data_IF_086507447669
#
_entry.id   IF_086507447669
#
_cell.length_a   1.000
_cell.length_b   1.000
_cell.length_c   1.000
_cell.angle_alpha   90.00
_cell.angle_beta   90.00
_cell.angle_gamma   90.00
#
_symmetry.space_group_name_H-M   'P 1'
#
loop_
_entity.id
_entity.type
_entity.pdbx_description
1 polymer ?
#
# COMPACT_ATOMS: atom_id res chain seq x y z
N UNK A 1 21.33 4.93 40.87
CA UNK A 1 20.08 5.20 41.48
C UNK A 1 18.79 4.33 40.46
N UNK A 2 18.26 3.23 40.49
CA UNK A 2 17.37 2.72 40.10
C UNK A 2 15.95 3.03 40.16
N UNK A 3 14.77 3.66 39.68
CA UNK A 3 13.47 4.26 39.66
C UNK A 3 12.85 2.84 39.71
N UNK A 4 12.20 1.86 40.66
CA UNK A 4 11.44 1.24 40.86
C UNK A 4 9.81 1.84 40.90
N UNK A 5 9.02 1.82 40.15
CA UNK A 5 7.63 2.27 40.14
C UNK A 5 6.52 0.50 40.85
N UNK A 6 6.59 1.02 41.65
CA UNK A 6 5.62 0.27 42.27
C UNK A 6 4.50 0.45 42.56
N UNK A 7 2.96 -0.51 41.95
CA UNK A 7 1.94 0.12 42.20
C UNK A 7 1.64 -0.31 43.57
N UNK A 8 0.72 0.50 44.02
CA UNK A 8 -0.50 0.53 45.19
C UNK A 8 -0.91 -0.74 45.60
N UNK A 9 -0.61 -1.89 44.77
CA UNK A 9 -2.19 -2.69 44.63
C UNK A 9 -1.17 -4.11 44.85
N UNK A 10 0.03 -4.26 44.63
CA UNK A 10 0.68 -5.54 44.93
C UNK A 10 0.95 -6.01 43.39
N UNK A 11 0.12 -6.01 42.25
CA UNK A 11 -0.45 -6.69 41.27
C UNK A 11 0.69 -6.27 40.21
N UNK A 12 1.10 -6.93 39.26
CA UNK A 12 1.76 -6.88 38.26
C UNK A 12 1.05 -5.62 36.97
N UNK A 13 2.12 -4.42 37.15
CA UNK A 13 1.32 -3.27 36.34
C UNK A 13 1.10 -4.11 34.95
N UNK A 14 -0.01 -3.78 34.88
CA UNK A 14 -0.62 -4.41 33.57
C UNK A 14 -0.60 -3.18 32.60
N UNK A 15 0.48 -3.34 31.22
CA UNK A 15 0.37 -2.51 30.06
C UNK A 15 -0.63 -2.27 29.31
N UNK A 16 -2.34 -2.72 29.73
CA UNK A 16 -3.17 -2.10 29.06
C UNK A 16 -3.71 -1.08 29.70
N UNK A 17 -3.08 -0.09 29.48
CA UNK A 17 -4.21 1.45 29.81
C UNK A 17 -4.79 1.36 28.53
N UNK A 18 -6.07 2.08 28.32
CA UNK A 18 -6.57 2.84 27.62
C UNK A 18 -5.96 4.11 27.24
N UNK A 19 -5.06 3.75 26.06
CA UNK A 19 -4.85 5.37 25.41
C UNK A 19 -5.77 6.15 24.67
N UNK A 20 -5.75 7.77 25.05
CA UNK A 20 -6.50 8.20 24.35
C UNK A 20 -6.10 8.47 23.01
N UNK A 21 -7.44 8.63 22.49
CA UNK A 21 -6.75 9.03 21.23
C UNK A 21 -5.26 9.63 20.52
N UNK A 22 -5.12 10.26 20.99
CA UNK A 22 -4.41 11.39 21.37
C UNK A 22 -2.98 11.17 21.78
N UNK A 23 -2.64 10.07 22.17
CA UNK A 23 -1.64 9.64 23.30
C UNK A 23 -0.41 8.98 22.50
N UNK A 24 0.67 9.93 22.55
CA UNK A 24 2.10 9.88 21.76
C UNK A 24 2.45 8.84 21.70
N UNK A 25 2.61 7.62 22.95
CA UNK A 25 2.69 6.40 23.39
C UNK A 25 2.07 5.02 22.45
N UNK A 26 0.96 5.60 21.92
CA UNK A 26 -0.16 4.63 21.54
C UNK A 26 0.90 3.85 20.49
N UNK A 27 1.47 2.65 20.64
CA UNK A 27 1.67 1.62 20.14
C UNK A 27 1.11 1.67 18.52
N UNK A 28 1.96 1.46 17.43
CA UNK A 28 1.40 0.99 16.59
C UNK A 28 0.94 -0.32 16.07
N UNK A 29 -0.49 -0.66 15.18
CA UNK A 29 -0.33 -2.14 15.16
C UNK A 29 0.50 -2.53 14.39
N UNK A 30 0.73 -3.74 14.73
CA UNK A 30 1.28 -4.81 13.91
C UNK A 30 1.07 -4.71 12.17
N UNK A 31 -0.11 -4.45 11.79
CA UNK A 31 -0.04 -4.37 10.08
C UNK A 31 0.41 -2.62 10.30
N UNK A 32 0.71 -1.35 10.78
CA UNK A 32 1.48 -0.54 10.69
C UNK A 32 2.83 -0.92 10.97
N UNK A 33 3.48 -1.31 11.61
CA UNK A 33 4.64 -2.10 11.28
C UNK A 33 5.36 -2.35 10.66
N UNK A 34 4.28 -3.66 9.87
CA UNK A 34 4.82 -4.45 8.45
C UNK A 34 4.69 -3.58 7.46
N UNK A 35 4.07 -2.69 7.55
CA UNK A 35 3.52 -1.71 5.91
C UNK A 35 4.91 -0.93 6.42
N UNK A 36 5.07 -0.29 7.34
CA UNK A 36 6.44 0.93 7.53
C UNK A 36 7.55 -0.11 6.74
N UNK A 37 7.78 -1.63 7.54
CA UNK A 37 8.97 -1.76 6.86
C UNK A 37 8.98 -2.20 5.16
N UNK A 38 7.70 -2.61 4.59
CA UNK A 38 7.46 -2.52 3.30
C UNK A 38 7.84 -1.40 2.52
N UNK A 39 7.28 -0.32 3.11
CA UNK A 39 7.70 0.90 2.39
C UNK A 39 9.34 1.36 2.41
N UNK A 40 9.62 1.23 3.48
CA UNK A 40 11.09 1.23 3.52
C UNK A 40 12.04 0.29 2.99
N UNK A 41 11.61 -0.97 2.58
CA UNK A 41 12.12 -1.88 1.68
C UNK A 41 11.77 -0.82 -0.01
N UNK A 42 10.66 -0.71 0.23
CA UNK A 42 10.11 -0.21 -1.06
C UNK A 42 11.03 0.68 -1.74
N UNK A 43 10.85 1.55 -0.93
CA UNK A 43 12.35 3.07 -0.65
C UNK A 43 13.28 2.63 -1.59
N UNK A 44 13.95 1.40 -0.81
CA UNK A 44 15.50 0.98 -1.17
C UNK A 44 15.38 0.44 -2.66
N UNK A 45 13.99 -0.15 -2.82
CA UNK A 45 13.67 -0.98 -4.41
C UNK A 45 13.54 0.31 -4.98
N UNK A 46 12.79 1.28 -4.95
CA UNK A 46 12.16 2.42 -5.88
C UNK A 46 13.36 3.12 -6.07
N UNK A 47 14.32 3.59 -5.64
CA UNK A 47 15.18 4.73 -5.53
C UNK A 47 16.33 3.87 -6.72
N UNK A 48 16.36 2.20 -6.49
CA UNK A 48 17.77 1.82 -7.33
C UNK A 48 16.94 0.96 -8.49
N UNK A 49 15.76 1.00 -8.90
CA UNK A 49 15.24 0.69 -10.36
C UNK A 49 14.68 2.02 -11.35
N UNK A 50 14.81 1.49 -12.52
CA UNK A 50 14.22 2.49 -13.58
C UNK A 50 12.86 2.11 -13.69
N UNK A 51 12.22 1.06 -13.61
CA UNK A 51 10.99 0.75 -13.57
C UNK A 51 10.56 -0.40 -12.25
N UNK A 52 9.07 0.64 -12.05
CA UNK A 52 8.58 -0.61 -11.18
C UNK A 52 7.70 -1.46 -11.78
N UNK A 53 7.41 -2.51 -11.27
CA UNK A 53 6.20 -3.51 -11.95
C UNK A 53 5.35 -3.93 -10.75
N UNK A 54 4.16 -3.61 -10.63
CA UNK A 54 3.23 -4.31 -9.73
C UNK A 54 2.69 -6.19 -10.06
N UNK A 55 3.14 -6.39 -8.51
CA UNK A 55 3.01 -7.84 -8.19
C UNK A 55 1.60 -8.29 -7.49
N UNK A 56 0.67 -8.61 -7.61
CA UNK A 56 -0.58 -9.15 -7.02
C UNK A 56 0.02 -10.49 -5.78
N UNK A 57 0.86 -10.92 -5.85
CA UNK A 57 1.44 -11.59 -5.03
C UNK A 57 2.04 -11.00 -3.95
N UNK A 58 1.65 -12.14 -2.65
CA UNK A 58 2.66 -10.90 -1.45
C UNK A 58 4.26 -11.44 -1.88
N UNK A 59 5.26 -10.35 -1.43
CA UNK A 59 6.20 -10.76 -1.14
C UNK A 59 7.16 -12.10 -0.55
N UNK A 60 7.30 -12.93 -1.40
CA UNK A 60 8.19 -14.36 -0.63
C UNK A 60 8.73 -13.96 0.52
N UNK A 61 8.23 -14.54 1.88
CA UNK A 61 8.29 -14.11 3.30
C UNK A 61 9.68 -14.46 3.27
N UNK A 62 10.46 -15.52 2.33
CA UNK A 62 11.50 -16.14 2.60
C UNK A 62 12.25 -15.48 1.19
N UNK A 63 13.00 -14.39 0.61
CA UNK A 63 13.91 -14.02 -0.02
C UNK A 63 15.02 -14.88 0.77
N UNK A 64 15.81 -15.54 0.45
CA UNK A 64 17.37 -15.55 1.28
C UNK A 64 18.12 -14.55 1.33
N UNK A 65 18.29 -13.70 2.72
CA UNK A 65 19.13 -13.27 2.86
C UNK A 65 20.21 -13.63 2.24
N UNK A 66 21.15 -13.37 0.92
CA UNK A 66 22.58 -13.46 0.96
C UNK A 66 23.18 -12.46 1.67
N UNK A 67 23.79 -13.27 3.10
CA UNK A 67 24.85 -12.89 3.61
C UNK A 67 25.78 -12.97 2.66
N UNK A 68 26.33 -11.76 2.70
CA UNK A 68 27.49 -11.91 1.99
C UNK A 68 28.73 -11.83 3.60
N UNK A 69 28.79 -12.87 3.69
CA UNK A 69 30.11 -13.71 4.68
C UNK A 69 31.21 -13.01 3.76
N UNK A 70 32.05 -12.21 4.50
CA UNK A 70 33.39 -11.41 3.66
C UNK A 70 33.89 -13.44 4.32
N UNK A 71 34.53 -13.74 2.86
CA UNK A 71 35.08 -15.11 2.97
C UNK A 71 36.34 -14.80 3.49
N UNK A 72 36.83 -15.96 4.73
CA UNK A 72 38.34 -15.46 5.34
C UNK A 72 38.36 -16.65 4.66
N UNK A 73 39.35 -16.23 3.41
CA UNK A 73 40.54 -16.57 2.96
C UNK A 73 41.56 -16.28 2.03
N UNK A 74 42.48 -15.81 1.99
CA UNK A 74 43.21 -14.44 0.51
C UNK A 74 43.46 -15.51 -0.56
N UNK A 75 42.69 -14.30 -1.55
CA UNK A 75 43.09 -14.64 -3.18
C UNK A 75 43.26 -13.12 -3.58
N UNK A 76 43.93 -12.77 -4.02
CA UNK A 76 43.98 -11.24 -4.73
C UNK A 76 43.55 -11.03 -6.07
N UNK A 77 42.29 -10.63 -6.31
CA UNK A 77 42.31 -9.91 -7.97
C UNK A 77 41.12 -10.81 -8.47
N UNK A 78 39.98 -10.68 -8.07
CA UNK A 78 39.04 -11.19 -9.68
C UNK A 78 38.13 -9.80 -9.71
N UNK A 79 38.83 -9.21 -10.57
CA UNK A 79 38.28 -8.26 -11.85
C UNK A 79 36.90 -8.98 -12.19
N UNK A 80 35.41 -8.54 -11.80
CA UNK A 80 34.61 -8.64 -12.72
C UNK A 80 34.21 -8.37 -13.53
N UNK A 81 34.71 -9.15 -15.19
CA UNK A 81 34.41 -9.13 -16.64
C UNK A 81 32.71 -9.33 -16.82
N UNK A 82 32.04 -8.18 -16.75
CA UNK A 82 30.72 -8.05 -17.34
C UNK A 82 30.75 -8.36 -18.24
N UNK A 83 30.53 -10.07 -18.97
CA UNK A 83 29.78 -10.22 -20.32
C UNK A 83 28.67 -10.01 -20.65
N UNK A 84 29.05 -9.07 -21.45
CA UNK A 84 27.43 -8.27 -22.61
C UNK A 84 25.96 -9.12 -22.46
N UNK A 85 25.31 -8.78 -21.97
CA UNK A 85 24.11 -8.57 -21.97
C UNK A 85 23.27 -7.76 -20.45
N UNK A 86 24.54 -7.00 -19.72
CA UNK A 86 23.32 -5.70 -18.77
C UNK A 86 23.32 -4.25 -19.50
N UNK A 87 22.37 -4.54 -19.97
CA UNK A 87 21.09 -3.77 -20.01
C UNK A 87 19.86 -3.64 -20.20
N UNK A 88 19.58 -4.74 -19.18
CA UNK A 88 18.50 -4.93 -18.04
C UNK A 88 18.01 -3.28 -17.14
N UNK A 89 17.11 -2.57 -17.94
CA UNK A 89 16.16 -1.92 -16.50
C UNK A 89 15.64 -2.75 -16.03
N UNK A 90 16.87 -1.90 -14.67
CA UNK A 90 16.25 -2.64 -13.02
C UNK A 90 14.99 -2.78 -13.25
N UNK A 91 14.19 -3.34 -13.28
CA UNK A 91 12.73 -3.51 -12.86
C UNK A 91 11.89 -3.62 -11.39
N UNK A 92 12.33 -3.35 -10.30
CA UNK A 92 11.79 -3.02 -9.24
C UNK A 92 10.42 -3.64 -8.73
N UNK A 93 10.23 -4.60 -8.51
CA UNK A 93 8.55 -5.47 -8.39
C UNK A 93 7.80 -4.80 -6.54
N UNK A 94 6.54 -4.81 -7.18
CA UNK A 94 5.81 -3.45 -5.97
C UNK A 94 4.61 -4.55 -5.32
N UNK A 95 4.00 -4.46 -4.27
CA UNK A 95 2.93 -4.63 -4.39
C UNK A 95 1.73 -3.40 -3.63
N UNK A 96 0.93 -3.43 -4.29
CA UNK A 96 -0.30 -1.96 -3.88
C UNK A 96 -0.22 -1.46 -2.18
N UNK A 97 0.27 -2.45 -1.38
CA UNK A 97 0.00 -1.55 -0.02
C UNK A 97 1.58 -0.42 0.03
N UNK A 98 2.54 -1.25 -0.12
CA UNK A 98 4.08 0.08 -0.12
C UNK A 98 3.66 1.08 -1.44
N UNK A 99 2.87 0.96 -2.10
CA UNK A 99 2.76 1.27 -2.92
C UNK A 99 2.02 2.71 -2.58
N UNK A 100 0.59 2.83 -2.11
CA UNK A 100 -0.15 3.37 -1.51
C UNK A 100 0.41 4.25 -0.26
N UNK A 101 1.53 3.45 0.65
CA UNK A 101 1.98 4.31 1.73
C UNK A 101 2.74 5.60 1.42
N UNK A 102 3.60 5.38 -0.36
CA UNK A 102 4.01 6.60 -1.05
C UNK A 102 3.80 7.17 -1.71
N UNK A 103 2.45 7.07 -1.90
CA UNK A 103 1.39 8.22 -2.49
C UNK A 103 1.23 8.96 -1.25
N UNK A 104 0.67 8.25 -0.37
CA UNK A 104 0.00 9.06 0.72
C UNK A 104 1.33 10.05 1.34
N UNK A 105 2.57 9.66 1.78
CA UNK A 105 3.78 10.21 2.17
C UNK A 105 4.79 10.84 1.52
N UNK A 106 4.98 10.95 0.17
CA UNK A 106 5.91 11.90 -0.82
C UNK A 106 4.92 12.49 -2.07
N UNK A 107 4.98 13.88 -1.67
CA UNK A 107 3.96 14.48 -2.98
C UNK A 107 4.35 14.50 -4.15
N UNK A 108 6.29 14.79 -4.56
CA UNK A 108 7.11 14.61 -5.08
C UNK A 108 6.67 12.81 -5.95
N UNK A 109 6.70 12.19 -5.16
CA UNK A 109 6.55 10.76 -5.72
C UNK A 109 5.32 10.53 -6.73
N UNK A 110 4.21 11.30 -6.18
CA UNK A 110 2.90 11.25 -6.69
C UNK A 110 3.13 11.97 -8.22
N UNK A 111 3.85 12.99 -8.65
CA UNK A 111 4.17 13.07 -9.83
C UNK A 111 5.23 12.71 -10.78
N UNK A 112 5.99 12.03 -9.99
CA UNK A 112 7.29 11.42 -11.02
C UNK A 112 6.51 10.31 -12.09
N UNK A 113 7.28 10.93 -12.72
CA UNK A 113 7.83 10.13 -14.22
C UNK A 113 8.27 8.78 -14.32
N UNK A 114 8.36 8.39 -13.50
CA UNK A 114 9.24 6.96 -13.34
C UNK A 114 8.33 5.85 -13.65
N UNK A 115 8.96 4.95 -14.69
CA UNK A 115 7.71 4.27 -15.84
C UNK A 115 7.62 3.32 -14.58
N UNK A 116 6.18 2.63 -14.66
CA UNK A 116 5.12 1.80 -14.24
C UNK A 116 4.79 0.78 -14.64
N UNK A 117 4.90 -0.58 -14.45
CA UNK A 117 3.92 -1.38 -15.38
C UNK A 117 3.23 -2.34 -14.42
N UNK A 118 1.61 -2.08 -14.76
CA UNK A 118 0.33 -2.93 -14.07
C UNK A 118 0.46 -3.87 -14.13
N UNK A 119 -0.53 -4.82 -13.43
CA UNK A 119 -0.79 -5.82 -13.48
C UNK A 119 -0.96 -6.60 -15.23
N UNK A 120 -1.99 -5.96 -15.62
CA UNK A 120 -2.52 -6.71 -17.15
C UNK A 120 -0.95 -6.18 -18.50
N UNK A 121 0.33 -5.64 -17.96
CA UNK A 121 1.39 -5.19 -18.59
C UNK A 121 1.24 -3.93 -19.11
N UNK A 122 0.26 -3.24 -19.04
CA UNK A 122 0.09 -1.67 -19.66
C UNK A 122 1.24 -0.90 -18.92
N UNK A 123 1.75 -0.48 -20.06
CA UNK A 123 2.88 0.75 -19.25
C UNK A 123 2.76 2.05 -18.95
N UNK A 124 3.15 2.68 -18.03
CA UNK A 124 2.74 3.70 -17.53
C UNK A 124 3.70 4.66 -16.96
N UNK A 125 3.47 5.88 -16.20
CA UNK A 125 4.35 6.36 -15.41
C UNK A 125 3.23 6.61 -14.27
N UNK A 126 4.05 6.87 -13.14
CA UNK A 126 3.84 6.62 -11.68
C UNK A 126 2.37 8.02 -11.58
N UNK A 127 3.17 8.79 -12.53
CA UNK A 127 2.21 10.33 -12.60
C UNK A 127 0.96 10.45 -13.36
N UNK A 128 0.46 9.06 -14.61
CA UNK A 128 0.09 9.06 -15.58
C UNK A 128 -0.74 7.85 -14.88
N UNK A 129 -0.66 6.50 -14.36
CA UNK A 129 -0.87 5.43 -14.06
C UNK A 129 -1.37 5.46 -12.44
N UNK A 130 -1.25 6.31 -11.69
CA UNK A 130 -1.81 6.43 -10.34
C UNK A 130 -2.43 7.71 -9.71
N UNK A 131 -3.78 7.43 -10.40
CA UNK A 131 -4.37 8.71 -9.98
C UNK A 131 -5.41 8.86 -8.37
N UNK A 132 -5.35 9.80 -8.23
CA UNK A 132 -5.78 10.30 -6.83
C UNK A 132 -7.32 10.57 -6.93
N UNK A 133 -8.24 10.59 -6.15
CA UNK A 133 -9.85 10.29 -6.35
C UNK A 133 -10.00 11.93 -6.78
N UNK A 134 -9.47 12.57 -6.00
CA UNK A 134 -9.68 14.22 -6.49
C UNK A 134 -9.42 14.66 -7.75
N UNK A 135 -8.32 13.69 -8.35
CA UNK A 135 -8.44 14.26 -9.74
C UNK A 135 -8.46 13.27 -11.25
N UNK A 136 -9.59 12.75 -10.26
CA UNK A 136 -9.86 11.48 -11.23
C UNK A 136 -10.48 12.05 -12.55
N UNK A 137 -9.92 11.71 -13.71
CA UNK A 137 -10.90 11.36 -15.02
C UNK A 137 -11.21 10.51 -15.55
N UNK A 138 -12.27 10.01 -16.34
CA UNK A 138 -12.72 8.61 -17.03
C UNK A 138 -11.74 8.44 -18.02
N UNK A 139 -11.13 7.09 -18.31
CA UNK A 139 -10.45 7.03 -19.55
C UNK A 139 -10.14 5.87 -19.63
N UNK A 140 -10.70 4.99 -21.31
CA UNK A 140 -10.63 3.68 -21.33
C UNK A 140 -9.28 3.07 -21.29
N UNK A 141 -8.61 2.72 -20.26
CA UNK A 141 -7.14 1.83 -20.15
C UNK A 141 -7.41 2.19 -18.60
N UNK A 142 -6.73 0.45 -18.06
CA UNK A 142 -6.52 0.42 -17.09
C UNK A 142 -5.47 1.71 -16.07
N UNK A 143 -6.06 1.55 -14.97
CA UNK A 143 -5.16 2.57 -14.00
C UNK A 143 -5.29 2.22 -12.39
N UNK A 144 -4.51 2.97 -12.13
CA UNK A 144 -4.93 2.91 -10.30
C UNK A 144 -5.30 3.73 -9.87
N UNK A 145 -6.70 3.91 -9.21
CA UNK A 145 -6.91 4.71 -8.00
C UNK A 145 -6.69 4.71 -6.80
N UNK A 146 -6.75 5.76 -6.12
CA UNK A 146 -5.88 5.63 -4.66
C UNK A 146 -6.50 7.15 -4.24
N UNK A 147 -6.80 7.11 -2.92
CA UNK A 147 -7.02 7.85 -1.55
C UNK A 147 -8.09 7.47 -0.82
N UNK A 148 -8.59 8.66 -0.06
CA UNK A 148 -9.73 7.70 0.92
C UNK A 148 -10.91 7.38 0.55
N UNK A 149 -11.46 6.40 1.79
CA UNK A 149 -13.00 5.84 1.45
C UNK A 149 -13.65 6.86 2.20
N UNK A 150 -14.51 7.62 1.68
CA UNK A 150 -15.11 8.58 2.62
C UNK A 150 -16.85 7.95 2.94
N UNK A 151 -17.19 7.07 2.07
CA UNK A 151 -18.28 6.26 2.96
C UNK A 151 -18.22 4.62 2.44
N UNK A 152 -18.17 3.78 3.15
CA UNK A 152 -18.63 2.39 2.81
C UNK A 152 -19.76 1.57 3.34
N UNK A 153 -20.97 1.04 2.00
CA UNK A 153 -22.21 1.14 2.38
C UNK A 153 -22.71 -0.43 1.28
N UNK A 154 -23.06 -1.15 1.40
CA UNK A 154 -23.81 -2.28 0.93
C UNK A 154 -22.54 -2.83 0.35
N UNK A 155 -21.98 -2.95 -1.33
CA UNK A 155 -21.02 -3.57 -1.66
C UNK A 155 -20.28 -2.51 -2.08
N UNK A 156 -20.38 -1.41 -1.78
CA UNK A 156 -19.22 0.05 -2.60
C UNK A 156 -18.55 0.73 -1.51
N UNK A 157 -17.21 1.21 -1.78
CA UNK A 157 -16.79 1.81 -1.44
C UNK A 157 -16.52 3.35 -2.07
N UNK A 158 -17.47 4.44 -1.78
CA UNK A 158 -17.75 5.94 -2.15
C UNK A 158 -16.47 6.64 -1.71
N UNK A 159 -15.94 7.46 -2.76
CA UNK A 159 -14.80 8.33 -2.95
C UNK A 159 -15.28 9.80 -2.31
N UNK A 160 -16.29 9.81 -2.09
CA UNK A 160 -17.16 11.15 -2.11
C UNK A 160 -18.81 11.09 -1.77
N UNK A 161 -19.22 12.79 -1.88
CA UNK A 161 -20.79 12.49 -1.98
C UNK A 161 -21.25 12.26 -3.78
N UNK A 162 -22.60 11.52 -3.45
CA UNK A 162 -23.69 11.77 -4.95
C UNK A 162 -23.13 12.78 -5.72
N UNK A 163 -23.71 13.82 -5.81
CA UNK A 163 -23.86 15.29 -6.35
C UNK A 163 -22.23 15.55 -6.78
N UNK A 164 -21.03 14.97 -6.15
CA UNK A 164 -19.99 15.56 -6.45
C UNK A 164 -19.23 14.24 -7.93
N UNK A 165 -20.03 13.39 -8.48
CA UNK A 165 -19.24 12.41 -9.23
C UNK A 165 -18.18 11.59 -9.09
N UNK A 166 -17.67 11.68 -7.93
CA UNK A 166 -16.43 10.70 -7.60
C UNK A 166 -16.58 9.49 -7.95
N UNK A 167 -15.25 8.86 -8.38
CA UNK A 167 -15.42 7.24 -8.89
C UNK A 167 -15.98 6.85 -7.07
N UNK A 168 -16.19 5.70 -7.86
CA UNK A 168 -16.83 4.82 -6.43
C UNK A 168 -16.35 3.12 -6.75
N UNK A 169 -15.74 2.35 -5.92
CA UNK A 169 -15.33 0.81 -6.02
C UNK A 169 -16.41 -0.18 -5.71
N UNK A 170 -17.30 -1.06 -6.84
CA UNK A 170 -17.96 -2.14 -6.14
C UNK A 170 -17.16 -2.95 -6.29
N UNK A 171 -16.91 -4.32 -4.66
CA UNK A 171 -16.67 -5.06 -4.53
C UNK A 171 -17.60 -6.06 -4.66
N UNK A 172 -17.40 -6.92 -5.12
CA UNK A 172 -18.41 -8.49 -5.74
C UNK A 172 -18.14 -9.20 -4.24
N UNK A 173 -19.21 -9.85 -3.42
CA UNK A 173 -19.83 -10.13 -2.48
C UNK A 173 -18.83 -11.26 -1.44
N UNK A 174 -18.27 -12.39 -2.97
CA UNK A 174 -16.65 -12.77 -2.34
C UNK A 174 -15.48 -11.92 -2.31
N UNK A 175 -15.48 -11.18 -2.92
CA UNK A 175 -14.53 -9.80 -2.72
C UNK A 175 -14.50 -9.60 -1.25
N UNK A 176 -15.58 -9.10 -1.23
CA UNK A 176 -15.68 -8.17 0.67
C UNK A 176 -15.79 -9.79 1.45
N UNK A 177 -16.20 -10.30 1.41
CA UNK A 177 -15.64 -11.80 1.97
C UNK A 177 -14.35 -11.72 2.95
N UNK A 178 -14.21 -11.81 1.83
CA UNK A 178 -12.40 -11.82 1.97
C UNK A 178 -11.67 -10.98 2.23
N UNK A 179 -11.90 -9.43 1.85
CA UNK A 179 -11.06 -8.67 2.32
C UNK A 179 -11.77 -8.17 3.91
N UNK A 180 -13.21 -8.33 4.53
CA UNK A 180 -13.33 -8.40 5.80
C UNK A 180 -12.67 -9.10 6.64
N UNK A 181 -12.15 -10.45 6.38
CA UNK A 181 -11.70 -11.62 6.94
C UNK A 181 -10.08 -11.13 6.64
N UNK A 182 -9.32 -10.67 5.89
CA UNK A 182 -7.94 -10.30 5.91
C UNK A 182 -7.93 -9.40 6.77
N UNK A 183 -8.23 -8.40 6.61
CA UNK A 183 -8.34 -6.93 7.59
C UNK A 183 -8.86 -7.09 8.86
N UNK A 184 -9.32 -8.47 9.31
CA UNK A 184 -10.19 -8.72 11.02
C UNK A 184 -11.44 -7.36 11.11
N UNK A 185 -12.03 -7.14 9.90
CA UNK A 185 -13.37 -6.42 10.14
C UNK A 185 -14.57 -6.79 10.28
N UNK A 186 -15.37 -6.51 10.95
CA UNK A 186 -16.66 -7.08 10.63
C UNK A 186 -18.16 -6.99 9.73
N UNK A 187 -17.90 -5.28 9.51
CA UNK A 187 -18.57 -4.85 8.61
C UNK A 187 -17.83 -3.84 7.44
N UNK A 188 -18.11 -3.60 6.03
CA UNK A 188 -17.93 -2.78 5.00
C UNK A 188 -17.76 -1.08 5.34
N UNK A 189 -18.66 -1.03 6.48
CA UNK A 189 -18.69 0.57 6.62
C UNK A 189 -17.01 1.00 7.68
N UNK A 190 -16.48 0.01 8.35
CA UNK A 190 -15.36 -0.05 8.93
C UNK A 190 -14.22 0.46 8.21
N UNK A 191 -14.59 0.36 6.63
CA UNK A 191 -13.34 0.89 6.06
C UNK A 191 -13.84 2.50 5.40
N UNK A 192 -14.00 2.91 5.80
CA UNK A 192 -14.50 4.04 6.05
C UNK A 192 -13.39 5.32 6.94
N UNK A 193 -13.03 5.97 5.89
CA UNK A 193 -11.65 6.99 6.63
C UNK A 193 -10.63 6.14 6.34
N UNK A 194 -10.73 5.20 5.56
CA UNK A 194 -8.92 4.11 5.40
C UNK A 194 -8.87 5.01 4.13
N UNK A 195 -7.31 4.70 3.94
CA UNK A 195 -6.91 4.62 2.65
C UNK A 195 -7.28 3.49 1.96
N UNK A 196 -7.57 3.24 0.44
CA UNK A 196 -7.29 2.79 -0.22
C UNK A 196 -6.46 2.88 -1.63
N UNK A 197 -6.43 1.81 -2.32
CA UNK A 197 -5.57 1.81 -3.35
C UNK A 197 -6.26 0.45 -4.36
N UNK A 198 -6.40 0.80 -5.66
CA UNK A 198 -7.07 0.00 -6.80
C UNK A 198 -6.81 -0.53 -7.86
N UNK A 199 -6.58 -1.42 -8.84
CA UNK A 199 -6.25 -0.97 -10.08
C UNK A 199 -7.28 -2.20 -10.92
N UNK A 200 -7.65 -1.22 -11.88
CA UNK A 200 -8.65 -1.48 -12.89
C UNK A 200 -9.08 -0.34 -13.85
N UNK A 201 -10.65 -1.51 -14.71
CA UNK A 201 -10.53 -0.08 -15.64
C UNK A 201 -11.83 0.57 -15.29
N UNK A 202 -12.55 1.66 -15.08
CA UNK A 202 -13.69 2.00 -14.60
C UNK A 202 -14.35 2.33 -15.49
N UNK A 203 -15.75 2.13 -15.22
CA UNK A 203 -16.71 2.49 -16.33
C UNK A 203 -17.63 3.72 -15.65
N UNK A 204 -18.63 4.28 -16.50
CA UNK A 204 -19.60 5.09 -16.18
C UNK A 204 -21.12 4.30 -15.29
N UNK A 205 -21.82 4.68 -15.08
CA UNK A 205 -22.98 4.01 -14.74
C UNK A 205 -24.22 4.65 -15.03
N UNK A 206 -25.61 4.37 -15.67
CA UNK A 206 -26.65 4.91 -16.09
C UNK A 206 -26.89 6.42 -15.80
N UNK A 207 -26.51 6.72 -14.80
CA UNK A 207 -26.15 8.55 -13.95
C UNK A 207 -24.93 9.24 -14.51
N UNK A 208 -23.80 8.86 -15.38
CA UNK A 208 -22.83 9.24 -15.45
C UNK A 208 -22.04 9.18 -14.77
N UNK A 209 -22.10 8.25 -13.81
CA UNK A 209 -21.39 8.96 -12.23
C UNK A 209 -20.24 7.24 -12.36
N UNK A 210 -18.68 7.59 -12.02
CA UNK A 210 -17.55 6.73 -12.41
C UNK A 210 -17.41 5.86 -11.43
N UNK A 211 -17.68 4.49 -11.92
CA UNK A 211 -17.44 3.35 -10.88
C UNK A 211 -16.48 2.27 -11.99
N UNK A 212 -16.09 1.86 -10.76
CA UNK A 212 -15.58 0.05 -10.89
C UNK A 212 -15.97 -1.18 -10.12
N UNK A 213 -16.36 -2.23 -10.91
CA UNK A 213 -16.22 -3.83 -10.27
C UNK A 213 -15.02 -4.16 -10.04
N UNK A 214 -14.71 -4.36 -8.68
CA UNK A 214 -13.35 -5.68 -8.41
C UNK A 214 -14.10 -7.19 -7.77
N UNK A 215 -13.69 -7.66 -8.86
CA UNK A 215 -13.78 -9.70 -8.87
C UNK A 215 -12.48 -10.07 -8.22
N UNK A 216 -11.82 -9.49 -8.27
CA UNK A 216 -10.38 -10.23 -7.31
C UNK A 216 -10.01 -9.32 -6.07
N UNK A 217 -9.87 -9.69 -5.20
CA UNK A 217 -9.39 -8.66 -3.68
C UNK A 217 -7.85 -8.66 -3.94
N UNK A 218 -7.03 -9.27 -4.57
CA UNK A 218 -5.44 -8.97 -4.90
C UNK A 218 -5.17 -7.81 -5.40
N UNK A 219 -6.08 -7.41 -6.17
CA UNK A 219 -6.62 -5.94 -6.99
C UNK A 219 -6.46 -4.45 -6.09
N UNK A 220 -7.11 -4.64 -5.11
CA UNK A 220 -7.14 -4.09 -3.72
C UNK A 220 -5.84 -3.83 -2.64
N UNK A 221 -5.69 -2.75 -1.93
CA UNK A 221 -5.14 -2.47 -0.74
C UNK A 221 -5.53 -1.38 -0.01
N UNK A 222 -5.44 -1.67 1.73
CA UNK A 222 -5.86 -0.85 2.51
C UNK A 222 -4.79 -0.14 3.45
N UNK A 223 -4.80 0.81 3.66
CA UNK A 223 -4.01 1.09 4.71
C UNK A 223 -4.72 2.33 5.96
N UNK A 224 -5.12 2.01 7.39
CA UNK A 224 -6.09 2.82 8.09
C UNK A 224 -5.60 3.77 8.23
N UNK A 225 -6.49 4.83 9.01
CA UNK A 225 -6.32 5.90 9.05
C UNK A 225 -4.99 6.43 9.94
N UNK A 226 -4.21 7.06 8.91
CA UNK A 226 -3.04 7.56 9.75
C UNK A 226 -3.98 8.74 10.76
N UNK A 227 -3.63 8.21 12.17
CA UNK A 227 -4.10 9.54 13.08
C UNK A 227 -2.86 10.68 13.14
N UNK A 228 -3.09 11.35 12.58
CA UNK A 228 -3.01 12.81 12.09
C UNK A 228 -2.57 13.64 14.02
N UNK A 229 -1.06 13.00 14.21
CA UNK A 229 -0.87 13.86 15.43
C UNK A 229 -0.54 15.22 15.38
N UNK A 230 -1.84 15.98 15.38
CA UNK A 230 -1.93 17.18 15.65
C UNK A 230 -1.41 17.66 17.01
#
# INVERSE_FOLDING_TARGET
MRWHIRSKSGGSAYFWGRHSDHCRFRLKSDEQIELQRAVEEFNAIANTADELVIRLDPLPQNRPVTDNTPGATGSPGRTHRHQGADRQRRAGSVGYGPLLGMLIDDPDFRHSRRALTLSDRTRTTIADGCVHVDEFTLRSTTMILWGQVHHARGYFLDTGYVNEKKPAVRLHKEVLAELLQAKNLESISDFSGWYFIVEGHFQENVQGAPYMSLDNAQKIAFLPPQISAS
#
